data_IF_218480504680
#
_entry.id   IF_218480504680
#
_cell.length_a   1.000
_cell.length_b   1.000
_cell.length_c   1.000
_cell.angle_alpha   90.00
_cell.angle_beta   90.00
_cell.angle_gamma   90.00
#
_symmetry.space_group_name_H-M   'P 1'
#
loop_
_entity.id
_entity.type
_entity.pdbx_description
1 polymer ?
#
# COMPACT_ATOMS: atom_id res chain seq x y z
N UNK A 1 -5.51 -21.11 23.50
CA UNK A 1 -4.50 -21.05 23.96
C UNK A 1 -3.99 -19.83 24.42
N UNK A 2 -4.02 -20.48 26.19
CA UNK A 2 -3.44 -18.98 27.19
C UNK A 2 -2.13 -17.81 26.49
N UNK A 3 -2.58 -16.51 26.89
CA UNK A 3 -2.40 -15.17 26.20
C UNK A 3 -1.18 -15.16 26.94
N UNK A 4 0.00 -14.60 26.09
CA UNK A 4 1.33 -14.33 26.66
C UNK A 4 1.39 -13.54 28.14
N UNK A 5 1.60 -13.68 29.45
CA UNK A 5 1.53 -12.88 30.50
C UNK A 5 2.40 -11.39 30.08
N UNK A 6 1.86 -9.99 30.06
CA UNK A 6 2.92 -9.05 29.80
C UNK A 6 3.87 -8.43 30.84
N UNK A 7 3.64 -9.05 31.81
CA UNK A 7 5.08 -8.87 32.60
C UNK A 7 5.92 -10.21 32.72
N UNK A 8 5.35 -11.14 32.26
CA UNK A 8 6.82 -12.26 31.97
C UNK A 8 6.93 -12.12 30.44
N UNK A 9 6.91 -11.35 29.89
CA UNK A 9 7.33 -11.17 28.38
C UNK A 9 7.84 -9.93 28.54
N UNK A 10 7.90 -8.82 29.28
CA UNK A 10 8.57 -7.86 29.33
C UNK A 10 9.65 -7.99 30.16
N UNK A 11 9.82 -8.78 31.22
CA UNK A 11 10.87 -9.73 31.51
C UNK A 11 12.11 -10.39 30.44
N UNK A 12 10.91 -11.16 29.75
CA UNK A 12 12.23 -11.36 28.82
C UNK A 12 12.63 -10.91 27.71
N UNK A 13 12.39 -9.33 28.02
CA UNK A 13 12.77 -8.26 26.85
C UNK A 13 14.04 -7.21 27.21
N UNK A 14 14.06 -7.57 28.23
CA UNK A 14 15.20 -6.92 28.95
C UNK A 14 16.52 -6.80 28.59
N UNK A 15 16.88 -7.48 27.66
CA UNK A 15 18.02 -7.73 26.23
C UNK A 15 17.90 -7.61 24.89
N UNK A 16 16.64 -7.30 24.74
CA UNK A 16 16.23 -7.14 23.60
C UNK A 16 16.07 -5.60 22.84
N UNK A 17 15.65 -5.56 21.43
CA UNK A 17 15.40 -4.14 21.05
C UNK A 17 14.43 -3.78 20.53
N UNK A 18 13.54 -4.53 21.30
CA UNK A 18 12.40 -3.99 21.19
C UNK A 18 10.90 -4.12 22.26
N UNK A 19 10.08 -3.25 23.05
CA UNK A 19 9.23 -3.04 23.58
C UNK A 19 7.86 -3.91 24.01
N UNK A 20 7.64 -4.36 25.09
CA UNK A 20 5.69 -4.61 25.11
C UNK A 20 5.32 -3.93 25.99
N UNK A 21 4.10 -3.90 25.53
CA UNK A 21 3.17 -2.86 26.24
C UNK A 21 1.49 -3.15 26.40
N UNK A 22 0.45 -3.09 27.53
CA UNK A 22 -0.61 -2.62 26.65
C UNK A 22 -1.32 -1.89 25.90
N UNK A 23 -1.89 -2.13 25.00
CA UNK A 23 -2.46 -1.56 23.85
C UNK A 23 -3.99 -2.25 23.57
N UNK A 24 -4.61 -1.69 22.34
CA UNK A 24 -5.97 -1.71 22.48
C UNK A 24 -5.91 -3.00 21.62
N UNK A 25 -4.93 -3.94 21.39
CA UNK A 25 -5.13 -4.93 20.63
C UNK A 25 -4.64 -5.79 21.38
N UNK A 26 -3.36 -5.52 22.49
CA UNK A 26 -3.33 -6.63 23.36
C UNK A 26 -4.39 -7.48 24.75
N UNK A 27 -4.90 -6.23 24.62
CA UNK A 27 -5.92 -6.11 25.45
C UNK A 27 -7.85 -7.13 24.66
N UNK A 28 -7.64 -7.25 23.74
CA UNK A 28 -8.64 -7.95 22.83
C UNK A 28 -8.61 -9.79 23.06
N UNK A 29 -9.83 -9.74 23.14
CA UNK A 29 -9.70 -11.49 23.26
C UNK A 29 -9.06 -12.30 22.47
N UNK A 30 -8.39 -13.55 22.98
CA UNK A 30 -7.89 -14.30 22.07
C UNK A 30 -8.31 -14.73 20.36
N UNK A 31 -9.53 -15.03 20.52
CA UNK A 31 -10.47 -15.07 19.39
C UNK A 31 -10.58 -13.71 18.43
N UNK A 32 -10.77 -12.83 19.05
CA UNK A 32 -10.85 -11.11 18.50
C UNK A 32 -9.19 -10.79 18.22
N UNK A 33 -7.90 -11.54 18.87
CA UNK A 33 -6.88 -11.24 18.41
C UNK A 33 -6.24 -12.12 16.75
N UNK A 34 -7.12 -13.05 16.97
CA UNK A 34 -6.94 -14.01 15.75
C UNK A 34 -7.53 -13.95 14.19
N UNK A 35 -8.87 -13.42 14.29
CA UNK A 35 -9.83 -12.56 13.84
C UNK A 35 -8.92 -11.40 13.05
N UNK A 36 -7.75 -10.79 13.19
CA UNK A 36 -6.79 -9.68 12.75
C UNK A 36 -6.01 -10.56 11.48
N UNK A 37 -5.96 -11.66 11.44
CA UNK A 37 -5.06 -12.38 10.69
C UNK A 37 -5.75 -13.04 9.81
N UNK A 38 -5.75 -12.52 8.80
CA UNK A 38 -6.51 -13.00 7.40
C UNK A 38 -5.61 -13.53 6.26
N UNK A 39 -4.12 -13.51 6.49
CA UNK A 39 -3.80 -14.17 5.06
C UNK A 39 -3.48 -15.64 5.68
N UNK A 40 -3.49 -15.90 3.94
CA UNK A 40 -3.55 -17.60 3.88
C UNK A 40 -1.79 -17.89 2.78
N UNK A 41 -1.11 -17.86 3.58
CA UNK A 41 -0.03 -18.68 2.20
C UNK A 41 -0.32 -19.23 1.51
N UNK A 42 0.00 -19.29 0.27
CA UNK A 42 -0.24 -20.34 -0.86
C UNK A 42 0.18 -21.58 -0.44
N UNK A 43 -0.13 -22.74 -0.75
CA UNK A 43 0.42 -23.98 0.16
C UNK A 43 0.46 -24.40 1.21
N UNK A 44 0.12 -23.41 2.12
CA UNK A 44 -0.45 -23.41 3.66
C UNK A 44 1.27 -23.14 4.23
N UNK A 45 0.93 -23.29 5.56
CA UNK A 45 2.02 -23.12 6.33
C UNK A 45 3.34 -23.38 5.84
N UNK A 46 4.17 -23.26 6.44
CA UNK A 46 5.44 -23.14 5.48
C UNK A 46 6.25 -24.66 6.63
N UNK A 47 6.84 -25.42 6.52
CA UNK A 47 7.33 -26.03 7.37
C UNK A 47 8.33 -25.74 8.29
N UNK A 48 9.02 -26.21 9.62
CA UNK A 48 10.33 -25.32 9.67
C UNK A 48 11.63 -25.02 9.57
N UNK A 49 11.78 -26.59 8.19
CA UNK A 49 13.20 -26.81 7.67
C UNK A 49 13.15 -25.33 6.62
N UNK A 50 11.71 -25.39 5.90
CA UNK A 50 11.83 -23.57 5.07
C UNK A 50 12.13 -22.33 5.63
N UNK A 51 11.22 -22.62 6.68
CA UNK A 51 11.42 -20.86 8.19
C UNK A 51 13.15 -21.00 8.42
N UNK A 52 14.12 -21.78 8.41
CA UNK A 52 15.01 -21.81 9.02
C UNK A 52 15.90 -21.61 7.72
N UNK A 53 15.80 -22.41 6.75
CA UNK A 53 16.33 -22.09 5.18
C UNK A 53 16.27 -20.45 4.90
N UNK A 54 15.05 -19.98 4.89
CA UNK A 54 14.96 -19.00 4.36
C UNK A 54 15.84 -17.35 5.59
N UNK A 55 15.35 -17.84 6.65
CA UNK A 55 16.37 -16.67 7.53
C UNK A 55 17.75 -17.16 7.56
N UNK A 56 18.64 -18.40 7.01
CA UNK A 56 19.96 -18.26 7.07
C UNK A 56 19.79 -17.55 6.23
N UNK A 57 19.23 -17.84 4.70
CA UNK A 57 19.53 -17.17 3.74
C UNK A 57 19.65 -15.90 3.28
N UNK A 58 18.63 -14.91 4.17
CA UNK A 58 18.39 -13.73 4.45
C UNK A 58 19.61 -12.95 5.43
N UNK A 59 20.35 -13.78 6.38
CA UNK A 59 20.93 -13.06 7.27
C UNK A 59 22.49 -13.46 6.36
N UNK A 60 22.60 -14.65 5.59
CA UNK A 60 23.97 -14.88 5.00
C UNK A 60 23.79 -13.68 3.38
N UNK A 61 22.41 -12.98 2.97
CA UNK A 61 23.16 -12.07 2.05
C UNK A 61 23.03 -10.67 2.86
N UNK A 62 22.61 -10.53 4.24
CA UNK A 62 22.51 -9.42 4.88
C UNK A 62 24.13 -9.25 5.33
N UNK A 63 24.70 -10.55 5.87
CA UNK A 63 26.05 -9.90 6.37
C UNK A 63 27.28 -9.69 4.73
N UNK A 64 26.90 -10.45 3.51
CA UNK A 64 27.50 -10.28 2.62
C UNK A 64 27.11 -8.52 1.97
N UNK A 65 26.44 -8.03 2.23
CA UNK A 65 26.00 -6.87 1.47
C UNK A 65 26.66 -5.57 2.70
N UNK A 66 26.82 -6.06 3.99
CA UNK A 66 27.21 -5.54 4.98
C UNK A 66 29.02 -5.28 5.36
N UNK A 67 29.70 -5.89 3.84
CA UNK A 67 30.87 -6.50 3.28
C UNK A 67 31.02 -5.62 2.24
N UNK A 68 29.87 -5.23 1.64
CA UNK A 68 30.22 -4.50 0.21
C UNK A 68 29.64 -2.86 -0.36
N UNK A 69 30.17 -1.97 -0.72
CA UNK A 69 29.41 -1.10 -0.81
C UNK A 69 28.44 -1.26 -1.76
N UNK A 70 27.13 -1.10 -1.51
CA UNK A 70 25.82 -0.95 -2.29
C UNK A 70 25.53 0.02 -2.77
N UNK A 71 25.12 0.18 -4.62
CA UNK A 71 24.18 1.04 -4.77
C UNK A 71 23.10 1.65 -4.36
N UNK A 72 22.81 1.14 -3.20
CA UNK A 72 21.44 1.74 -2.27
C UNK A 72 21.86 2.45 -1.16
N UNK A 73 20.89 3.70 -0.80
CA UNK A 73 21.03 3.79 0.95
C UNK A 73 20.92 2.67 2.05
N UNK A 74 22.12 2.50 2.33
CA UNK A 74 21.49 2.01 4.00
C UNK A 74 20.76 1.79 5.16
N UNK A 75 19.86 3.30 5.02
CA UNK A 75 18.63 4.00 5.55
C UNK A 75 17.81 4.02 4.49
N UNK A 76 16.44 3.65 4.65
CA UNK A 76 15.30 4.55 3.67
C UNK A 76 13.94 4.66 4.25
N UNK A 77 13.41 5.77 4.34
CA UNK A 77 12.20 5.33 4.75
C UNK A 77 11.04 6.75 4.17
N UNK A 78 10.04 6.13 3.54
CA UNK A 78 8.74 6.38 2.52
C UNK A 78 8.40 7.99 2.84
N UNK A 79 8.43 7.73 4.51
CA UNK A 79 8.07 9.09 5.07
C UNK A 79 8.70 10.35 5.23
N UNK A 80 9.87 10.22 4.65
CA UNK A 80 10.71 11.27 4.41
C UNK A 80 11.79 11.45 3.61
N UNK A 81 11.09 11.18 2.53
CA UNK A 81 12.10 11.31 1.25
C UNK A 81 11.83 12.48 0.75
N UNK A 82 13.12 13.25 0.76
CA UNK A 82 13.65 14.68 0.77
C UNK A 82 12.79 15.41 1.48
N UNK A 83 12.30 14.81 2.72
CA UNK A 83 11.35 15.94 3.42
C UNK A 83 9.99 15.31 3.17
N UNK A 84 9.71 14.89 2.74
CA UNK A 84 8.22 14.87 2.21
C UNK A 84 7.93 13.09 2.42
N UNK A 85 6.36 13.15 3.10
CA UNK A 85 5.86 11.68 3.54
C UNK A 85 5.04 11.02 2.30
N UNK A 86 5.25 10.34 1.72
CA UNK A 86 4.28 9.69 0.98
C UNK A 86 3.55 8.32 1.24
N UNK A 87 3.38 8.32 2.44
CA UNK A 87 2.79 7.49 3.00
C UNK A 87 1.73 7.92 3.93
N UNK A 88 0.45 7.44 3.39
CA UNK A 88 -1.01 7.71 3.70
C UNK A 88 -0.97 7.62 5.36
N UNK A 89 -2.01 7.57 5.90
CA UNK A 89 -2.49 8.15 7.75
C UNK A 89 -2.81 6.38 7.56
N UNK A 90 -2.21 6.06 9.39
CA UNK A 90 -2.62 4.22 9.83
C UNK A 90 -4.22 4.58 9.73
N UNK A 91 -4.70 3.27 8.63
CA UNK A 91 -6.14 3.11 9.25
C UNK A 91 -6.03 1.99 10.25
N UNK A 92 -7.43 1.49 10.19
CA UNK A 92 -8.17 -0.04 11.37
C UNK A 92 -8.61 -0.77 10.45
N UNK A 93 -8.24 -1.94 10.42
CA UNK A 93 -9.32 -3.11 9.96
C UNK A 93 -10.31 -3.58 10.80
N UNK A 94 -10.19 -3.27 11.87
CA UNK A 94 -10.82 -3.88 13.22
C UNK A 94 -11.23 -5.11 12.76
N UNK A 95 -12.54 -5.92 13.62
CA UNK A 95 -12.50 -7.28 14.12
C UNK A 95 -13.14 -7.91 12.52
N UNK A 96 -12.02 -8.17 11.60
CA UNK A 96 -11.93 -8.57 10.25
C UNK A 96 -10.71 -9.07 9.49
N UNK A 97 -10.60 -9.86 8.89
CA UNK A 97 -9.30 -10.67 8.62
C UNK A 97 -9.41 -10.03 7.05
N UNK A 98 -9.11 -8.95 7.10
CA UNK A 98 -8.90 -8.22 5.73
C UNK A 98 -7.23 -7.36 4.98
N UNK A 99 -6.56 -7.92 6.49
CA UNK A 99 -4.83 -7.22 6.18
C UNK A 99 -4.56 -7.41 5.02
N UNK A 100 -4.99 -8.12 4.17
CA UNK A 100 -4.88 -8.31 2.71
C UNK A 100 -4.51 -6.98 1.95
N UNK A 101 -6.01 -6.49 1.81
CA UNK A 101 -6.75 -5.78 1.22
C UNK A 101 -6.45 -4.17 1.73
N UNK A 102 -5.86 -4.32 3.10
CA UNK A 102 -5.02 -2.86 3.74
C UNK A 102 -3.54 -2.92 3.57
N UNK A 103 -2.97 -4.09 3.95
CA UNK A 103 -1.64 -3.64 3.44
C UNK A 103 -1.40 -3.49 1.65
N UNK A 104 -2.28 -4.00 0.83
CA UNK A 104 -2.27 -3.70 -0.84
C UNK A 104 -2.40 -2.59 -0.73
N UNK A 105 -3.23 -1.89 -0.39
CA UNK A 105 -3.85 -0.56 -0.96
C UNK A 105 -3.05 0.56 -0.26
N UNK A 106 -1.65 0.20 1.10
CA UNK A 106 -1.21 1.36 1.22
C UNK A 106 -0.11 0.96 0.87
N UNK A 107 0.34 0.06 -0.02
CA UNK A 107 1.21 0.41 -1.32
C UNK A 107 0.70 1.31 -2.15
N UNK A 108 -0.60 0.75 -2.90
CA UNK A 108 -1.22 1.61 -3.83
C UNK A 108 -1.16 3.17 -3.93
N UNK A 109 -1.76 3.43 -2.77
CA UNK A 109 -2.36 5.28 -2.23
C UNK A 109 -0.63 5.88 -2.42
N UNK A 110 0.19 4.88 -1.52
CA UNK A 110 1.57 5.45 -2.01
C UNK A 110 2.12 5.73 -2.73
N UNK A 111 1.81 4.67 -3.97
CA UNK A 111 2.26 4.71 -5.28
C UNK A 111 1.58 5.86 -6.07
N UNK A 112 0.37 6.19 -5.45
CA UNK A 112 -0.37 7.41 -6.37
C UNK A 112 0.46 8.60 -5.91
N UNK A 113 0.25 8.83 -4.71
CA UNK A 113 1.64 9.98 -4.12
C UNK A 113 2.89 9.98 -4.77
N UNK A 114 3.46 9.00 -5.04
CA UNK A 114 5.15 8.64 -5.73
C UNK A 114 4.78 9.22 -7.06
N UNK A 115 3.85 8.66 -8.07
CA UNK A 115 3.62 8.94 -9.18
C UNK A 115 3.21 10.21 -10.04
N UNK A 116 1.95 10.97 -8.79
CA UNK A 116 1.70 12.33 -9.51
C UNK A 116 3.40 13.29 -8.07
N UNK A 117 4.03 12.59 -7.61
CA UNK A 117 5.43 13.61 -7.18
C UNK A 117 4.40 14.39 -6.02
N UNK A 118 3.65 14.26 -5.09
CA UNK A 118 2.16 14.79 -4.78
C UNK A 118 2.13 14.14 -3.27
N UNK A 119 3.06 14.66 -2.43
CA UNK A 119 2.66 13.69 -0.69
C UNK A 119 1.66 14.28 -0.18
N UNK A 120 0.91 14.93 -0.76
CA UNK A 120 -0.45 15.62 -0.05
C UNK A 120 -1.60 15.51 -0.54
N UNK A 121 -1.38 14.63 -2.13
CA UNK A 121 -2.62 14.16 -3.04
C UNK A 121 -3.42 13.27 -2.01
N UNK A 122 -4.51 13.63 -1.90
CA UNK A 122 -5.56 12.94 -1.17
C UNK A 122 -5.63 11.43 -1.89
N UNK A 123 -5.28 10.70 -1.16
CA UNK A 123 -5.77 9.05 -2.14
C UNK A 123 -6.09 8.70 -0.34
N UNK A 124 -7.49 8.05 -0.74
CA UNK A 124 -7.70 7.16 0.62
C UNK A 124 -9.03 6.14 -0.37
N UNK A 125 -8.41 4.79 -0.33
CA UNK A 125 -9.38 3.54 -1.30
C UNK A 125 -9.85 2.78 -0.05
N UNK A 126 -11.47 2.13 -0.55
CA UNK A 126 -12.27 1.65 -0.61
C UNK A 126 -11.49 0.20 0.33
N UNK A 127 -10.84 -0.51 1.37
CA UNK A 127 -10.48 -1.93 1.56
C UNK A 127 -11.55 -2.03 1.15
N UNK A 128 -13.22 -2.30 1.91
CA UNK A 128 -14.12 -2.64 1.20
C UNK A 128 -14.79 -3.05 0.50
N UNK A 129 -14.35 -1.92 -0.55
CA UNK A 129 -14.50 -2.86 -2.32
C UNK A 129 -13.82 -3.49 -2.51
N UNK A 130 -12.22 -3.33 -2.28
CA UNK A 130 -11.58 -4.49 -2.35
C UNK A 130 -11.53 -5.76 -2.29
N UNK A 131 -12.16 -5.94 -0.43
CA UNK A 131 -12.07 -7.31 0.00
C UNK A 131 -13.82 -7.53 -0.28
N UNK A 132 -14.84 -6.68 -0.03
CA UNK A 132 -15.98 -7.52 0.04
C UNK A 132 -16.58 -7.98 -1.42
N UNK A 133 -16.17 -7.13 -2.34
CA UNK A 133 -16.60 -7.00 -3.71
C UNK A 133 -15.55 -7.47 -4.87
N UNK A 134 -14.64 -6.90 -4.53
CA UNK A 134 -13.66 -7.87 -5.45
C UNK A 134 -13.00 -9.14 -5.45
N UNK A 135 -12.70 -9.90 -4.33
CA UNK A 135 -12.28 -11.17 -4.07
C UNK A 135 -13.66 -11.60 -4.32
N UNK A 136 -14.69 -11.43 -4.57
CA UNK A 136 -15.92 -12.01 -4.27
C UNK A 136 -16.39 -13.03 -3.83
N UNK A 137 -16.09 -12.33 -2.42
CA UNK A 137 -16.55 -13.42 -1.23
C UNK A 137 -17.38 -12.49 -0.26
N UNK A 138 -18.55 -11.86 -0.65
CA UNK A 138 -19.32 -10.97 0.15
C UNK A 138 -19.36 -12.15 1.82
N UNK A 139 -19.44 -11.77 2.85
CA UNK A 139 -18.80 -12.67 4.17
C UNK A 139 -17.98 -13.45 4.37
N UNK A 140 -16.50 -12.74 3.77
CA UNK A 140 -15.38 -13.18 3.99
C UNK A 140 -14.34 -12.75 5.08
N UNK A 141 -14.69 -12.03 6.14
CA UNK A 141 -14.32 -11.25 7.53
C UNK A 141 -13.34 -12.71 7.88
N UNK A 142 -13.89 -13.90 8.12
CA UNK A 142 -12.89 -15.58 8.35
C UNK A 142 -12.37 -16.15 7.29
N UNK A 143 -11.92 -15.61 5.45
CA UNK A 143 -12.23 -16.12 4.51
C UNK A 143 -10.28 -15.52 4.69
N UNK A 144 -9.30 -16.77 4.29
CA UNK A 144 -7.86 -15.78 4.22
C UNK A 144 -7.87 -15.40 2.46
N UNK A 145 -6.79 -14.55 2.27
CA UNK A 145 -6.73 -14.02 1.14
C UNK A 145 -5.17 -14.05 0.59
N UNK A 146 -4.64 -13.51 -0.30
CA UNK A 146 -3.00 -13.35 -0.48
C UNK A 146 -3.34 -12.07 -1.35
N UNK A 147 -1.66 -11.49 -1.35
CA UNK A 147 -1.61 -10.47 -2.19
C UNK A 147 -1.69 -10.39 -4.00
N UNK A 148 -1.78 -11.44 -4.24
CA UNK A 148 -1.61 -11.84 -5.87
C UNK A 148 -2.94 -11.59 -6.03
N UNK A 149 -3.70 -12.16 -5.91
CA UNK A 149 -4.95 -11.97 -5.90
C UNK A 149 -5.94 -10.75 -5.61
N UNK A 150 -5.61 -9.98 -4.55
CA UNK A 150 -5.73 -8.70 -3.89
C UNK A 150 -5.43 -7.91 -5.81
N UNK A 151 -3.79 -7.72 -5.97
CA UNK A 151 -3.32 -6.89 -6.87
C UNK A 151 -3.89 -7.38 -8.02
N UNK A 152 -3.97 -8.59 -8.89
CA UNK A 152 -5.10 -9.21 -9.95
C UNK A 152 -6.33 -8.28 -10.14
N UNK A 153 -7.01 -7.83 -8.80
CA UNK A 153 -8.02 -7.34 -8.79
C UNK A 153 -8.18 -6.08 -8.72
N UNK A 154 -6.78 -5.59 -8.50
CA UNK A 154 -6.32 -4.07 -8.65
C UNK A 154 -6.15 -3.69 -9.55
N UNK A 155 -5.90 -4.79 -10.32
CA UNK A 155 -5.07 -4.32 -11.67
C UNK A 155 -6.52 -4.16 -12.64
N UNK A 156 -6.91 -4.98 -12.61
CA UNK A 156 -8.33 -6.06 -13.77
C UNK A 156 -9.31 -4.85 -13.46
N UNK A 157 -9.55 -4.55 -12.15
CA UNK A 157 -10.91 -3.72 -12.18
C UNK A 157 -10.98 -2.59 -11.84
N UNK A 158 -9.81 -2.20 -10.62
CA UNK A 158 -9.43 -0.79 -10.37
C UNK A 158 -10.19 -0.74 -9.13
N UNK A 159 -9.89 0.26 -7.94
CA UNK A 159 -10.80 0.21 -6.35
C UNK A 159 -11.07 1.56 -6.40
N UNK A 160 -12.75 1.28 -5.63
CA UNK A 160 -13.49 2.63 -5.22
C UNK A 160 -12.54 3.66 -4.29
N UNK A 161 -12.41 4.67 -4.56
CA UNK A 161 -12.05 5.42 -3.28
C UNK A 161 -13.06 5.43 -1.98
N UNK A 162 -12.52 5.84 -0.23
CA UNK A 162 -12.96 5.24 0.45
C UNK A 162 -14.37 5.94 0.47
N UNK A 163 -14.50 6.78 0.54
CA UNK A 163 -16.11 7.41 0.54
C UNK A 163 -17.51 6.56 -0.64
N UNK A 164 -17.23 6.07 -1.54
CA UNK A 164 -17.58 5.02 -2.06
C UNK A 164 -18.26 3.79 -1.39
N UNK A 165 -17.41 3.19 -0.74
CA UNK A 165 -17.90 2.12 -0.22
C UNK A 165 -16.96 2.34 1.65
N UNK A 166 -17.56 3.26 2.78
CA UNK A 166 -16.71 3.20 3.77
C UNK A 166 -16.19 1.65 4.36
N UNK A 167 -15.81 1.58 4.98
CA UNK A 167 -14.75 0.33 5.81
C UNK A 167 -15.28 0.68 7.21
N UNK A 168 -15.87 -0.53 7.23
CA UNK A 168 -16.38 -1.27 8.34
C UNK A 168 -15.82 -2.56 9.05
N UNK A 169 -14.74 -2.42 10.50
CA UNK A 169 -14.22 -3.49 11.00
C UNK A 169 -14.94 -4.55 11.45
N UNK A 170 -16.07 -4.41 10.48
CA UNK A 170 -17.01 -5.69 10.69
C UNK A 170 -17.15 -6.56 9.56
N UNK A 171 -18.44 -7.90 9.19
CA UNK A 171 -18.93 -8.10 8.55
C UNK A 171 -19.80 -7.20 7.67
N UNK A 172 -19.53 -6.68 6.09
CA UNK A 172 -20.70 -6.38 5.69
C UNK A 172 -20.90 -7.40 4.25
N UNK A 173 -21.71 -6.69 3.51
CA UNK A 173 -22.13 -6.73 2.01
C UNK A 173 -22.02 -5.80 0.98
N UNK A 174 -21.16 -6.48 -0.03
CA UNK A 174 -21.01 -5.56 -1.21
C UNK A 174 -21.82 -5.11 -1.53
N UNK A 175 -21.74 -3.29 -1.32
CA UNK A 175 -22.60 -1.81 -1.90
C UNK A 175 -21.70 -0.77 -2.08
N UNK A 176 -21.51 -0.80 -2.95
CA UNK A 176 -20.27 0.60 -3.58
C UNK A 176 -21.60 1.57 -4.34
N UNK A 177 -21.56 2.92 -4.13
CA UNK A 177 -21.91 3.93 -4.36
C UNK A 177 -21.53 4.13 -5.78
N UNK A 178 -23.12 4.68 -6.66
CA UNK A 178 -22.66 4.79 -7.71
C UNK A 178 -21.85 5.91 -8.27
N UNK A 179 -21.33 5.41 -9.66
CA UNK A 179 -20.16 6.29 -9.86
C UNK A 179 -18.82 6.07 -9.60
N UNK A 180 -18.50 5.56 -8.62
CA UNK A 180 -17.37 4.99 -8.57
C UNK A 180 -16.26 4.27 -9.28
N UNK A 181 -16.50 3.84 -10.16
CA UNK A 181 -15.60 3.55 -11.69
C UNK A 181 -14.80 5.22 -12.38
N UNK A 182 -15.52 6.08 -12.19
CA UNK A 182 -15.35 7.07 -12.76
C UNK A 182 -13.79 8.11 -11.94
N UNK A 183 -13.97 7.22 -10.81
CA UNK A 183 -12.97 8.05 -9.56
C UNK A 183 -11.80 6.66 -8.86
N UNK A 184 -12.26 5.87 -9.90
CA UNK A 184 -11.08 4.28 -9.10
C UNK A 184 -9.84 4.38 -9.77
N UNK A 185 -9.04 4.27 -8.58
CA UNK A 185 -7.50 3.96 -9.11
C UNK A 185 -7.46 2.62 -9.17
N UNK A 186 -6.48 2.01 -10.59
CA UNK A 186 -5.80 1.17 -11.06
C UNK A 186 -4.43 1.06 -10.97
N UNK A 187 -4.17 0.02 -10.78
CA UNK A 187 -2.22 0.17 -11.49
C UNK A 187 -2.34 -0.38 -12.80
N UNK A 188 -1.23 -0.41 -12.89
CA UNK A 188 -0.65 -1.15 -14.64
C UNK A 188 -0.07 -2.39 -14.43
N UNK A 189 0.85 -2.51 -13.27
CA UNK A 189 1.05 -3.43 -12.96
C UNK A 189 1.61 -4.21 -11.29
N UNK A 190 1.90 -5.37 -11.26
CA UNK A 190 2.54 -5.26 -9.74
C UNK A 190 3.76 -6.83 -10.61
N UNK A 191 5.07 -6.68 -9.13
CA UNK A 191 6.03 -7.09 -9.38
C UNK A 191 6.06 -8.14 -8.30
N UNK A 192 6.43 -9.61 -8.46
CA UNK A 192 6.94 -10.18 -7.38
C UNK A 192 8.51 -10.18 -6.78
N UNK A 193 8.71 -9.66 -5.77
CA UNK A 193 10.41 -9.43 -5.32
C UNK A 193 11.06 -10.30 -4.47
N UNK A 194 11.95 -10.54 -4.62
CA UNK A 194 11.96 -11.61 -3.77
C UNK A 194 14.13 -11.54 -3.56
N UNK A 195 14.31 -12.12 -2.60
CA UNK A 195 16.02 -11.44 -1.86
C UNK A 195 16.04 -10.10 -1.12
N UNK A 196 16.87 -10.00 0.07
CA UNK A 196 16.88 -8.94 0.14
C UNK A 196 17.62 -7.33 0.00
N UNK A 197 18.51 -7.83 -1.24
CA UNK A 197 19.05 -6.43 -1.95
C UNK A 197 17.75 -6.28 -2.81
N UNK A 198 17.17 -7.00 -3.55
CA UNK A 198 16.20 -6.48 -4.57
C UNK A 198 15.29 -5.64 -4.34
N UNK A 199 14.79 -6.65 -2.74
CA UNK A 199 13.31 -5.64 -2.19
C UNK A 199 13.91 -4.14 -1.37
N UNK A 200 15.27 -3.89 -0.90
CA UNK A 200 15.89 -2.70 -0.59
C UNK A 200 15.91 -1.61 -1.49
N UNK A 201 16.22 -2.47 -3.18
CA UNK A 201 16.54 -1.92 -3.84
C UNK A 201 15.07 -0.77 -4.55
N UNK A 202 14.35 -1.90 -4.55
CA UNK A 202 12.55 -1.69 -4.97
C UNK A 202 12.14 -0.86 -4.33
N UNK A 203 12.11 -0.78 -2.70
CA UNK A 203 11.71 0.17 -1.85
C UNK A 203 12.42 1.63 -2.42
N UNK A 204 13.89 1.95 -2.14
CA UNK A 204 14.57 2.98 -2.72
C UNK A 204 13.94 3.69 -3.38
N UNK A 205 14.05 2.72 -4.88
CA UNK A 205 14.10 3.40 -6.17
C UNK A 205 12.45 3.57 -6.76
N UNK A 206 11.52 2.63 -6.28
CA UNK A 206 10.16 2.88 -6.82
C UNK A 206 9.20 2.88 -6.21
N UNK A 207 9.22 2.62 -4.58
CA UNK A 207 8.02 2.06 -3.51
C UNK A 207 7.95 1.51 -2.76
N UNK A 208 6.98 1.68 -1.43
CA UNK A 208 6.75 0.95 -0.96
C UNK A 208 6.24 -0.85 -1.46
N UNK A 209 6.51 -1.88 -0.33
CA UNK A 209 6.29 -3.36 -0.85
C UNK A 209 5.09 -4.12 0.12
N UNK A 210 3.85 -4.75 -0.62
CA UNK A 210 3.56 -5.06 0.70
C UNK A 210 4.05 -7.04 1.13
N UNK A 211 4.26 -7.01 2.16
CA UNK A 211 4.89 -8.11 2.81
C UNK A 211 4.18 -9.43 3.74
N UNK A 212 3.32 -10.10 3.83
CA UNK A 212 3.09 -11.50 4.12
C UNK A 212 4.01 -11.96 5.56
N UNK A 213 3.39 -12.13 6.65
CA UNK A 213 4.36 -12.90 7.56
C UNK A 213 3.80 -13.89 8.85
N UNK A 214 4.31 -14.96 9.75
CA UNK A 214 3.75 -14.93 10.69
C UNK A 214 3.75 -14.51 11.55
N UNK A 215 2.55 -14.14 12.34
CA UNK A 215 1.96 -13.83 13.70
C UNK A 215 2.51 -14.82 14.69
N UNK A 216 3.35 -14.10 15.52
CA UNK A 216 3.01 -15.13 16.76
C UNK A 216 2.62 -13.85 18.28
N UNK A 217 2.17 -14.85 19.25
CA UNK A 217 1.55 -13.78 20.34
C UNK A 217 2.19 -12.84 20.91
N UNK A 218 3.18 -13.05 21.23
CA UNK A 218 4.36 -11.50 21.94
C UNK A 218 4.05 -10.29 20.58
N UNK A 219 3.79 -10.72 19.76
CA UNK A 219 3.70 -9.36 18.62
C UNK A 219 2.34 -8.44 19.55
N UNK A 220 1.21 -9.02 19.57
CA UNK A 220 0.52 -8.34 19.95
C UNK A 220 0.04 -7.08 20.33
N UNK A 221 1.06 -7.45 21.77
CA UNK A 221 1.69 -6.26 22.74
C UNK A 221 2.87 -5.74 22.28
N UNK A 222 3.28 -5.60 20.93
CA UNK A 222 4.88 -5.17 20.27
C UNK A 222 4.06 -3.58 20.45
N UNK A 223 4.98 -2.73 21.04
CA UNK A 223 5.11 -0.91 21.51
C UNK A 223 6.17 0.18 20.65
N UNK A 224 7.48 -0.54 20.54
CA UNK A 224 8.02 0.10 20.09
C UNK A 224 9.65 -0.81 19.62
N UNK A 225 10.24 -0.27 19.05
CA UNK A 225 11.68 -1.11 18.51
C UNK A 225 11.78 -2.33 17.36
N UNK A 226 12.70 -2.59 17.43
CA UNK A 226 13.10 -3.66 16.63
C UNK A 226 12.84 -5.44 16.87
N UNK A 227 11.32 -5.57 16.65
CA UNK A 227 10.53 -6.62 16.86
C UNK A 227 11.54 -8.38 16.30
N UNK A 228 11.57 -9.23 16.99
CA UNK A 228 11.69 -10.23 17.19
C UNK A 228 11.02 -11.31 17.42
N UNK A 229 10.44 -12.49 17.25
CA UNK A 229 10.07 -13.61 17.92
C UNK A 229 10.65 -14.06 19.03
N UNK A 230 10.39 -13.79 20.40
CA UNK A 230 10.54 -14.44 22.10
C UNK A 230 10.48 -15.60 22.28
N UNK A 231 8.33 -15.09 22.68
CA UNK A 231 7.83 -16.05 23.10
C UNK A 231 6.47 -16.27 22.68
N UNK A 232 5.52 -17.40 22.98
CA UNK A 232 4.59 -17.63 22.14
C UNK A 232 4.66 -18.35 20.91
N UNK A 233 3.44 -19.16 20.61
CA UNK A 233 3.11 -19.48 19.77
C UNK A 233 2.75 -18.83 18.78
N UNK A 234 2.87 -19.88 17.30
CA UNK A 234 2.80 -19.30 15.75
C UNK A 234 0.74 -18.71 15.88
N UNK A 235 -0.12 -17.80 15.99
CA UNK A 235 -1.22 -17.67 15.50
C UNK A 235 -1.71 -17.30 14.76
N UNK A 236 -1.15 -17.28 13.34
CA UNK A 236 -2.05 -17.06 11.98
C UNK A 236 -0.84 -16.20 11.47
N UNK A 237 -1.35 -15.79 10.04
CA UNK A 237 -0.80 -14.54 9.25
C UNK A 237 -1.51 -13.45 8.85
N UNK A 238 -0.14 -12.26 8.66
CA UNK A 238 -0.96 -11.18 8.60
C UNK A 238 -0.43 -10.25 7.72
N UNK A 239 -0.86 -9.51 6.74
CA UNK A 239 -0.16 -8.62 5.74
C UNK A 239 0.07 -7.23 5.95
N UNK A 240 0.87 -6.65 5.78
CA UNK A 240 1.17 -5.07 5.89
C UNK A 240 1.95 -4.15 4.77
N UNK A 241 2.34 -3.09 4.93
CA UNK A 241 3.44 -2.34 4.12
C UNK A 241 3.96 -2.32 3.98
N UNK A 242 5.57 -2.66 4.04
CA UNK A 242 6.89 -1.90 4.30
C UNK A 242 7.35 -0.91 3.49
N UNK A 243 7.83 -0.20 4.19
CA UNK A 243 7.54 1.51 3.54
C UNK A 243 9.57 1.75 3.72
N UNK A 244 9.98 1.08 4.25
CA UNK A 244 11.65 1.54 4.92
C UNK A 244 12.01 0.21 5.04
N UNK A 245 13.53 0.48 5.37
CA UNK A 245 14.41 -0.14 6.51
C UNK A 245 15.80 0.44 6.80
N UNK A 246 16.57 -0.09 7.18
CA UNK A 246 18.02 0.39 8.04
C UNK A 246 18.96 -0.93 8.51
N UNK A 247 19.90 -0.58 7.74
CA UNK A 247 20.94 -2.05 7.44
C UNK A 247 21.77 -1.68 8.96
N UNK A 248 22.08 -0.67 9.36
CA UNK A 248 22.86 -0.72 11.08
C UNK A 248 22.05 -1.38 12.28
N UNK A 249 20.96 -1.40 12.00
CA UNK A 249 20.22 -2.33 13.10
C UNK A 249 19.31 -3.56 12.50
N UNK A 250 19.62 -3.52 11.14
CA UNK A 250 19.10 -4.91 10.40
C UNK A 250 17.53 -5.27 10.23
N UNK A 251 17.05 -4.20 10.05
CA UNK A 251 15.50 -4.35 10.43
C UNK A 251 14.50 -3.17 8.71
N UNK A 252 13.11 -4.39 8.48
CA UNK A 252 12.20 -3.07 7.84
C UNK A 252 11.30 -2.00 8.87
N UNK A 253 10.68 -0.92 8.14
CA UNK A 253 10.20 -0.44 8.41
C UNK A 253 8.53 -0.70 8.24
N UNK A 254 7.70 -1.28 9.05
CA UNK A 254 6.39 -1.44 8.43
C UNK A 254 5.85 -0.56 9.14
N UNK A 255 4.06 -0.31 7.93
CA UNK A 255 2.66 0.12 8.55
C UNK A 255 1.74 -0.67 8.81
N UNK A 256 0.83 -0.87 9.83
CA UNK A 256 0.30 -1.64 10.00
C UNK A 256 -1.17 -1.17 9.93
N UNK A 257 -2.39 -2.07 9.84
CA UNK A 257 -3.63 -1.41 9.89
C UNK A 257 -4.40 -2.15 10.91
N UNK A 258 -3.76 -1.61 12.24
CA UNK A 258 -4.43 -1.96 13.64
C UNK A 258 -4.83 -0.49 14.80
N UNK A 259 -4.96 0.34 13.76
CA UNK A 259 -5.31 1.94 14.10
C UNK A 259 -3.74 2.45 14.70
N UNK A 260 -3.34 3.67 14.96
CA UNK A 260 -2.75 4.39 15.92
C UNK A 260 -2.29 4.11 17.14
N UNK A 261 -3.49 3.19 17.94
CA UNK A 261 -2.86 3.35 19.28
C UNK A 261 -2.38 2.32 19.68
N UNK A 262 -1.80 0.99 18.49
CA UNK A 262 -1.35 -0.03 18.14
C UNK A 262 0.71 0.23 17.58
N UNK A 263 1.38 -0.47 18.20
CA UNK A 263 3.14 -0.13 18.24
C UNK A 263 3.49 1.24 18.31
N UNK A 264 4.42 1.42 17.48
CA UNK A 264 4.69 3.06 17.10
C UNK A 264 3.80 4.06 16.27
N UNK A 265 2.52 4.40 17.10
CA UNK A 265 1.61 4.73 15.87
C UNK A 265 1.22 4.56 15.02
N UNK A 266 0.60 2.91 15.09
CA UNK A 266 0.61 2.46 14.35
C UNK A 266 1.65 1.95 13.22
N UNK A 267 2.57 1.70 13.40
CA UNK A 267 4.24 1.15 12.52
C UNK A 267 4.86 0.25 13.63
N UNK A 268 5.91 -0.32 13.05
CA UNK A 268 6.61 -1.29 13.61
C UNK A 268 7.69 -1.48 12.64
N UNK A 269 8.91 -1.90 13.63
CA UNK A 269 10.19 -2.66 12.93
C UNK A 269 10.16 -3.90 13.16
N UNK A 270 10.95 -4.58 12.50
CA UNK A 270 11.09 -6.20 12.37
C UNK A 270 12.09 -6.45 11.60
N UNK A 271 13.23 -6.95 12.43
CA UNK A 271 14.51 -7.53 12.00
C UNK A 271 14.47 -8.48 10.78
N UNK A 272 15.13 -8.40 9.84
CA UNK A 272 15.62 -9.20 8.85
C UNK A 272 15.71 -10.99 9.12
N UNK A 273 14.87 -11.42 8.19
CA UNK A 273 14.84 -13.20 8.46
C UNK A 273 14.18 -13.64 9.28
N UNK A 274 13.61 -12.56 10.09
CA UNK A 274 12.79 -12.76 11.31
C UNK A 274 11.06 -12.94 10.89
N UNK A 275 10.48 -14.25 11.29
CA UNK A 275 8.51 -13.98 11.63
C UNK A 275 8.67 -14.67 9.70
N UNK A 276 9.26 -15.33 8.71
CA UNK A 276 9.16 -15.73 7.62
C UNK A 276 9.06 -14.25 6.98
N UNK A 277 9.65 -12.98 7.31
CA UNK A 277 8.82 -11.58 6.49
C UNK A 277 9.57 -11.73 5.19
N UNK A 278 10.35 -12.25 4.31
CA UNK A 278 10.77 -12.40 3.51
C UNK A 278 10.98 -13.61 2.71
N UNK A 279 10.14 -14.91 3.49
CA UNK A 279 10.04 -16.16 3.03
C UNK A 279 9.33 -16.36 1.62
N UNK A 280 7.84 -15.51 1.31
CA UNK A 280 7.14 -15.30 0.15
C UNK A 280 7.45 -14.15 -0.43
N UNK A 281 8.68 -13.72 -0.32
CA UNK A 281 8.91 -12.25 -1.26
C UNK A 281 8.07 -11.39 -0.59
N UNK A 282 8.07 -10.27 -1.94
CA UNK A 282 6.98 -9.37 -1.25
C UNK A 282 6.66 -8.59 -2.41
N UNK A 283 5.82 -7.83 -2.88
CA UNK A 283 4.79 -7.48 -3.84
C UNK A 283 4.85 -5.48 -3.86
N UNK A 284 5.41 -5.47 -4.98
CA UNK A 284 5.48 -3.92 -5.91
C UNK A 284 4.53 -3.65 -6.38
N UNK A 285 3.83 -2.52 -6.33
CA UNK A 285 3.42 -1.88 -7.80
C UNK A 285 4.25 -1.01 -9.09
N UNK A 286 4.26 -1.65 -9.41
CA UNK A 286 5.30 -0.96 -11.06
C UNK A 286 4.89 -0.04 -12.02
N UNK A 287 3.37 1.18 -11.52
CA UNK A 287 2.83 2.08 -12.24
C UNK A 287 1.07 2.01 -11.24
N UNK A 288 0.73 3.21 -11.48
CA UNK A 288 -0.78 3.99 -11.23
C UNK A 288 -0.85 3.92 -12.90
N UNK A 289 -2.29 3.60 -13.04
CA UNK A 289 -3.04 3.78 -14.26
C UNK A 289 -3.62 5.56 -14.12
N UNK A 290 -2.90 6.41 -14.26
CA UNK A 290 -2.89 7.51 -13.84
C UNK A 290 -4.62 8.21 -14.84
N UNK A 291 -5.48 7.78 -14.42
CA UNK A 291 -6.47 8.40 -15.46
C UNK A 291 -7.68 9.03 -14.57
N UNK A 292 -8.09 10.19 -14.54
CA UNK A 292 -9.25 10.88 -14.22
C UNK A 292 -9.65 11.81 -15.28
N UNK A 293 -11.81 11.84 -14.87
CA UNK A 293 -12.60 12.29 -15.20
C UNK A 293 -12.47 14.01 -14.43
N UNK A 294 -12.17 14.87 -15.42
CA UNK A 294 -12.50 16.50 -14.42
C UNK A 294 -14.09 16.55 -14.94
N UNK A 295 -14.67 16.93 -14.05
CA UNK A 295 -16.23 16.87 -14.52
C UNK A 295 -16.99 18.37 -14.55
N UNK A 296 -17.27 19.07 -15.61
CA UNK A 296 -17.95 20.36 -15.21
C UNK A 296 -17.15 21.14 -14.80
N UNK A 297 -16.12 21.50 -15.70
CA UNK A 297 -15.14 22.33 -15.06
C UNK A 297 -15.00 23.26 -16.58
N UNK A 298 -14.90 24.56 -16.21
CA UNK A 298 -14.52 26.06 -17.15
C UNK A 298 -12.81 25.51 -18.02
N UNK A 299 -12.83 25.99 -19.12
CA UNK A 299 -11.76 25.93 -19.89
C UNK A 299 -11.08 27.39 -19.68
N UNK A 300 -10.28 27.97 -18.86
CA UNK A 300 -9.59 29.17 -18.58
C UNK A 300 -8.84 30.06 -19.74
N UNK A 301 -8.00 28.88 -19.60
CA UNK A 301 -6.81 29.02 -20.67
C UNK A 301 -6.50 28.07 -21.67
N UNK A 302 -5.72 28.47 -23.08
CA UNK A 302 -5.20 27.79 -23.65
C UNK A 302 -3.94 27.76 -24.10
N UNK A 303 -2.68 27.53 -24.14
CA UNK A 303 -0.95 27.60 -24.74
C UNK A 303 -0.94 27.05 -25.05
N UNK A 304 -0.10 27.28 -26.13
CA UNK A 304 0.97 26.45 -27.04
C UNK A 304 2.47 26.91 -27.28
N UNK A 305 3.26 25.91 -27.87
CA UNK A 305 4.53 26.83 -28.01
C UNK A 305 5.01 25.86 -29.55
N UNK A 306 5.86 26.33 -30.30
CA UNK A 306 6.80 25.82 -31.60
C UNK A 306 6.78 24.03 -31.93
N UNK A 307 7.05 23.77 -30.58
CA UNK A 307 7.15 22.07 -30.65
C UNK A 307 6.04 21.35 -30.94
N UNK A 308 6.28 20.12 -32.04
CA UNK A 308 4.55 19.75 -32.40
C UNK A 308 4.48 18.91 -31.05
N UNK A 309 2.86 19.45 -31.52
CA UNK A 309 1.53 18.58 -30.87
C UNK A 309 1.75 19.30 -28.86
N UNK A 310 2.34 20.66 -29.07
CA UNK A 310 2.76 20.62 -27.44
C UNK A 310 1.63 21.87 -27.29
N UNK A 311 0.33 21.34 -26.62
CA UNK A 311 -0.19 22.36 -26.17
C UNK A 311 -1.25 22.06 -24.45
N UNK A 312 -1.57 22.76 -24.04
CA UNK A 312 -2.01 22.89 -22.70
C UNK A 312 -3.32 23.48 -22.39
N UNK A 313 -4.72 23.01 -22.02
CA UNK A 313 -5.44 24.07 -21.22
C UNK A 313 -5.49 24.18 -19.88
N UNK A 314 -5.89 25.53 -19.56
CA UNK A 314 -6.24 25.71 -18.51
C UNK A 314 -7.31 25.19 -17.54
N UNK A 315 -7.40 24.54 -16.63
CA UNK A 315 -8.86 24.04 -16.02
C UNK A 315 -9.35 24.47 -14.97
N UNK A 316 -10.24 25.29 -14.81
CA UNK A 316 -10.99 25.70 -13.34
C UNK A 316 -10.60 24.87 -12.29
N UNK A 317 -9.92 25.37 -11.60
CA UNK A 317 -9.63 24.79 -10.07
C UNK A 317 -8.19 23.51 -9.96
N UNK A 318 -7.90 23.31 -11.37
CA UNK A 318 -6.80 21.82 -12.14
C UNK A 318 -5.78 22.62 -12.22
N UNK A 319 -5.80 23.61 -12.67
CA UNK A 319 -4.68 24.71 -13.69
C UNK A 319 -4.17 23.71 -14.71
N UNK A 320 -2.66 24.14 -15.13
CA UNK A 320 -2.47 23.38 -16.39
C UNK A 320 -2.24 22.14 -16.84
N UNK A 321 -2.90 21.16 -17.69
CA UNK A 321 -3.23 20.00 -18.41
C UNK A 321 -2.46 19.95 -19.91
N UNK A 322 -1.40 18.87 -20.47
CA UNK A 322 -1.51 19.02 -21.42
C UNK A 322 -2.40 18.39 -22.05
N UNK A 323 -2.38 18.53 -23.61
CA UNK A 323 -3.05 17.97 -24.32
C UNK A 323 -2.49 16.62 -24.74
N UNK A 324 -3.38 15.49 -25.27
CA UNK A 324 -2.44 14.29 -25.31
C UNK A 324 -1.89 14.77 -26.89
N UNK A 325 -0.34 13.86 -26.95
CA UNK A 325 0.45 14.33 -27.95
C UNK A 325 1.06 13.10 -28.71
N UNK A 326 0.28 11.55 -28.99
CA UNK A 326 0.52 10.83 -28.93
C UNK A 326 -0.23 10.07 -30.54
N UNK A 327 -1.10 10.95 -30.83
CA UNK A 327 -1.82 11.37 -32.51
C UNK A 327 -2.12 12.40 -32.49
N UNK A 328 -1.86 12.89 -33.78
CA UNK A 328 -2.09 14.11 -34.45
C UNK A 328 -3.24 14.61 -34.33
N UNK A 329 -3.58 13.79 -35.20
CA UNK A 329 -5.33 13.98 -35.33
C UNK A 329 -6.22 14.08 -34.43
N UNK A 330 -5.96 12.95 -32.97
CA UNK A 330 -6.96 13.08 -31.53
C UNK A 330 -6.34 14.68 -31.43
N UNK A 331 -5.19 15.14 -30.95
CA UNK A 331 -4.52 16.38 -31.12
C UNK A 331 -5.42 17.52 -31.04
N UNK A 332 -5.60 17.73 -32.30
CA UNK A 332 -5.93 18.68 -33.17
C UNK A 332 -7.64 18.63 -32.66
N UNK A 333 -8.64 17.22 -32.86
CA UNK A 333 -9.43 17.28 -31.98
C UNK A 333 -9.72 17.74 -30.84
N UNK A 334 -9.02 17.67 -29.65
CA UNK A 334 -8.88 17.81 -28.61
C UNK A 334 -8.89 19.63 -28.48
N UNK A 335 -7.92 19.91 -28.43
CA UNK A 335 -7.43 21.64 -29.01
C UNK A 335 -8.58 22.33 -29.43
N UNK A 336 -9.06 21.27 -30.71
CA UNK A 336 -10.42 22.35 -31.51
C UNK A 336 -11.21 22.42 -30.60
N UNK A 337 -11.54 21.68 -29.75
CA UNK A 337 -12.92 21.42 -28.79
C UNK A 337 -12.61 22.10 -27.51
N UNK A 338 -11.28 21.89 -26.72
CA UNK A 338 -11.31 22.53 -25.85
C UNK A 338 -11.40 24.50 -25.75
N UNK A 339 -10.87 24.79 -27.40
CA UNK A 339 -10.99 25.83 -27.57
C UNK A 339 -12.34 26.83 -28.07
N UNK A 340 -13.28 25.41 -28.70
CA UNK A 340 -14.68 25.76 -28.46
C UNK A 340 -15.00 26.06 -27.44
N UNK A 341 -15.12 25.22 -26.35
CA UNK A 341 -15.61 25.42 -24.83
C UNK A 341 -15.24 26.55 -24.55
N UNK A 342 -13.67 26.99 -24.66
CA UNK A 342 -13.44 28.15 -24.02
C UNK A 342 -13.92 29.67 -24.06
N UNK A 343 -14.57 29.37 -25.83
CA UNK A 343 -15.55 30.22 -26.27
C UNK A 343 -16.42 30.77 -26.10
N UNK A 344 -17.21 29.59 -25.72
CA UNK A 344 -18.73 29.96 -25.29
C UNK A 344 -18.86 29.76 -24.11
N UNK A 345 -18.08 29.74 -23.27
CA UNK A 345 -17.67 29.71 -21.74
C UNK A 345 -18.50 28.48 -21.37
N UNK A 346 -18.47 27.24 -21.67
CA UNK A 346 -19.03 26.22 -21.45
C UNK A 346 -18.06 25.17 -20.74
N UNK A 347 -18.71 24.33 -19.90
CA UNK A 347 -18.13 23.50 -18.46
C UNK A 347 -18.26 22.01 -18.96
N UNK A 348 -17.19 21.45 -19.84
CA UNK A 348 -16.95 20.35 -20.48
C UNK A 348 -16.41 19.31 -19.28
N UNK A 349 -16.46 18.06 -19.80
CA UNK A 349 -15.86 17.07 -18.94
C UNK A 349 -14.50 16.62 -19.66
N UNK A 350 -13.44 16.71 -18.86
CA UNK A 350 -12.38 15.90 -19.84
C UNK A 350 -11.61 14.95 -19.40
N UNK A 351 -11.39 14.13 -19.97
CA UNK A 351 -10.47 12.69 -19.22
C UNK A 351 -8.97 13.18 -19.47
N UNK A 352 -8.39 13.15 -18.77
CA UNK A 352 -7.25 12.95 -17.80
C UNK A 352 -6.40 11.34 -18.11
N UNK A 353 -5.72 10.76 -19.11
CA UNK A 353 -4.49 9.83 -18.95
C UNK A 353 -3.35 10.01 -18.97
N UNK A 354 -2.41 9.64 -18.26
CA UNK A 354 -0.89 9.85 -18.03
C UNK A 354 -0.42 11.48 -18.13
N UNK A 355 -1.22 11.97 -17.05
CA UNK A 355 -1.49 13.52 -17.02
C UNK A 355 -1.34 14.37 -18.35
N UNK A 356 -2.24 14.26 -19.42
CA UNK A 356 -2.71 14.03 -20.78
C UNK A 356 -4.03 14.12 -20.86
N UNK A 357 -4.50 15.23 -21.15
CA UNK A 357 -6.58 15.58 -21.84
C UNK A 357 -6.07 14.58 -22.83
N UNK A 358 -6.79 13.27 -23.02
CA UNK A 358 -7.01 12.50 -23.83
C UNK A 358 -8.34 12.69 -24.65
N UNK A 359 -9.02 12.48 -24.06
CA UNK A 359 -10.93 12.76 -24.01
C UNK A 359 -11.44 14.54 -23.59
N UNK A 360 -12.46 14.78 -23.92
CA UNK A 360 -13.69 15.40 -24.19
C UNK A 360 -14.58 15.32 -24.20
N UNK A 361 -15.34 15.56 -23.19
CA UNK A 361 -17.17 15.45 -23.60
C UNK A 361 -17.71 16.93 -23.09
N UNK A 362 -18.27 17.84 -23.98
CA UNK A 362 -19.01 18.82 -23.92
C UNK A 362 -20.24 19.06 -24.12
#
# INVERSE_FOLDING_TARGET
MAKVKLAELQAQLITESWEAGENPISELSEKDQTILLGAVPPGGPPTKAEKEASEKAVMAQFNALSATATANPSTFDWRNKGGRNYVTAIKNQGGCGSCVAFGVLSVVESMVRITKNDANYTTDLSEAHLFYCLKGDPNGCSNGWWPTGAYDNVKANGVAKENFFPYVGSQQSCNVGSGWQNQKVQITNYKHVTGLNNIKEWIANKGPVSACFEVFQDFYSYQSGMYRHVTGNSVGWHCVSVIGYNDAGGYWICKNSWGNGWGDNGFFCIKYGQCSFELYGMWGVEGIVDTTWIYGKKILGLWSNSAPLNAWAFIQDEGWKKIANTNRENHLMLLTALIAAKNIGSTPSVHIANGHIDQIYA
#
